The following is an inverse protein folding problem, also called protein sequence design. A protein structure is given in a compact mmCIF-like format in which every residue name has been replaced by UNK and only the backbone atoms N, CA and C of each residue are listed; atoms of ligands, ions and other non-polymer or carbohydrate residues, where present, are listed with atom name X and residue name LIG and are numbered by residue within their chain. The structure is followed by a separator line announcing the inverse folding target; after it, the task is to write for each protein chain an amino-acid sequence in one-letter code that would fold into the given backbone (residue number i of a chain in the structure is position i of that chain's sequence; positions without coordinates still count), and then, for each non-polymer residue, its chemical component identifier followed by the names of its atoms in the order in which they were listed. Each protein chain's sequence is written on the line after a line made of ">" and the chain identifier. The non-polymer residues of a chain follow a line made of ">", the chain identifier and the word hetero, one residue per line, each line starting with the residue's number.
data_IF_587387246727
#
_entry.id   IF_587387246727
#
_cell.length_a   1.000
_cell.length_b   1.000
_cell.length_c   1.000
_cell.angle_alpha   90.00
_cell.angle_beta   90.00
_cell.angle_gamma   90.00
#
_symmetry.space_group_name_H-M   'P 1'
#
loop_
_entity.id
_entity.type
_entity.pdbx_description
1 polymer ?
#
# COMPACT_ATOMS: atom_id res chain seq x y z
N UNK A 1 1.72 -7.56 -1.08
CA UNK A 1 2.28 -6.39 -0.97
C UNK A 1 4.00 -7.04 -0.37
N UNK A 2 4.98 -6.52 -0.68
CA UNK A 2 6.08 -6.61 -0.37
C UNK A 2 6.47 -5.77 0.91
N UNK A 3 7.38 -5.97 1.98
CA UNK A 3 7.84 -5.55 3.10
C UNK A 3 8.14 -3.91 3.14
N UNK A 4 7.31 -2.76 2.89
CA UNK A 4 8.18 -1.60 2.29
C UNK A 4 7.89 -0.51 3.96
N UNK A 5 6.91 -1.22 5.17
CA UNK A 5 6.27 -0.24 6.07
C UNK A 5 5.15 0.36 6.54
N UNK A 6 4.73 0.04 4.99
CA UNK A 6 2.74 0.99 4.49
C UNK A 6 1.91 -0.24 5.18
N UNK A 7 2.55 -1.56 5.26
CA UNK A 7 1.26 -2.20 5.76
C UNK A 7 0.95 -2.58 7.22
N UNK A 8 1.30 -2.41 8.11
CA UNK A 8 1.23 -2.34 9.11
C UNK A 8 0.52 -0.55 10.01
N UNK A 9 1.07 0.34 8.99
CA UNK A 9 0.07 1.76 9.08
C UNK A 9 -0.77 2.09 8.50
N UNK A 10 -1.02 1.08 7.24
CA UNK A 10 -2.65 1.41 6.75
C UNK A 10 -3.24 0.37 7.31
N UNK A 11 -3.34 -0.85 7.92
CA UNK A 11 -4.14 -1.87 8.25
C UNK A 11 -4.75 -1.34 9.66
N UNK A 12 -4.30 -0.53 10.81
CA UNK A 12 -5.25 0.09 11.45
C UNK A 12 -6.63 1.38 11.30
N UNK A 13 -5.69 1.86 10.22
CA UNK A 13 -6.92 3.00 10.05
C UNK A 13 -7.64 2.53 9.16
N UNK A 14 -7.60 1.37 8.59
CA UNK A 14 -8.62 0.71 7.57
C UNK A 14 -10.06 -0.26 8.67
N UNK A 15 -9.22 -0.74 9.22
CA UNK A 15 -9.97 -1.57 10.01
C UNK A 15 -10.54 -0.88 11.01
N UNK A 16 -10.50 0.34 11.87
CA UNK A 16 -11.00 1.68 11.85
C UNK A 16 -12.19 2.05 11.32
N UNK A 17 -12.19 2.32 10.32
CA UNK A 17 -12.55 3.23 8.90
C UNK A 17 -13.85 1.59 8.42
N UNK A 18 -13.62 0.67 8.48
CA UNK A 18 -14.50 -0.32 7.84
C UNK A 18 -15.21 -0.77 9.44
N UNK A 19 -14.76 -0.98 10.28
CA UNK A 19 -16.09 -0.74 11.19
C UNK A 19 -16.38 -0.02 12.04
N UNK A 20 -16.43 1.69 11.78
CA UNK A 20 -17.66 2.71 12.11
C UNK A 20 -18.28 2.32 10.59
N UNK A 21 -18.15 2.12 9.90
CA UNK A 21 -18.83 1.44 8.28
C UNK A 21 -20.25 0.69 8.55
N UNK A 22 -19.60 -0.58 9.08
CA UNK A 22 -20.54 -1.97 9.89
C UNK A 22 -21.26 -1.12 11.06
N UNK A 23 -20.86 -0.82 12.01
CA UNK A 23 -21.92 0.12 12.80
C UNK A 23 -22.75 1.21 12.86
N UNK A 24 -22.53 1.36 11.58
CA UNK A 24 -24.09 2.42 11.45
C UNK A 24 -25.26 2.12 11.44
N UNK A 25 -25.93 2.28 11.65
CA UNK A 25 -27.51 2.26 11.08
C UNK A 25 -27.79 2.50 9.99
N UNK A 26 -28.58 1.75 8.95
CA UNK A 26 -29.60 0.69 9.77
C UNK A 26 -28.41 -0.37 9.57
N UNK A 27 -27.59 -0.16 9.16
CA UNK A 27 -26.64 -1.49 8.78
C UNK A 27 -27.18 -2.06 7.28
N UNK A 28 -25.56 -2.09 6.27
CA UNK A 28 -25.72 -2.24 5.22
C UNK A 28 -24.07 -2.70 4.66
N UNK A 29 -23.92 -4.32 4.89
CA UNK A 29 -22.62 -4.65 5.12
C UNK A 29 -22.42 -5.03 3.57
N UNK A 30 -23.11 -5.03 2.45
CA UNK A 30 -22.15 -5.17 1.44
C UNK A 30 -22.23 -3.48 1.24
N UNK A 31 -23.25 -2.55 0.96
CA UNK A 31 -22.64 -1.56 0.59
C UNK A 31 -21.32 -0.55 1.30
N UNK A 32 -21.23 -1.24 3.02
CA UNK A 32 -20.06 -0.61 3.60
C UNK A 32 -18.71 -1.44 3.38
N UNK A 33 -18.60 -2.81 2.99
CA UNK A 33 -17.86 -3.14 1.59
C UNK A 33 -17.56 -2.74 0.36
N UNK A 34 -18.19 -2.56 -0.19
CA UNK A 34 -17.95 -2.35 -1.73
C UNK A 34 -17.58 -0.63 -1.77
N UNK A 35 -17.89 0.29 -0.54
CA UNK A 35 -17.11 1.27 -0.21
C UNK A 35 -15.89 1.50 0.30
N UNK A 36 -15.19 0.56 0.84
CA UNK A 36 -13.89 0.66 1.71
C UNK A 36 -13.39 -0.35 0.71
N UNK A 37 -13.62 -1.52 -0.39
CA UNK A 37 -13.07 -2.08 -1.23
C UNK A 37 -12.55 -0.78 -2.35
N UNK A 38 -14.03 -0.44 -3.06
CA UNK A 38 -13.44 0.81 -4.21
C UNK A 38 -12.19 1.68 -3.42
N UNK A 39 -11.64 1.83 -2.36
CA UNK A 39 -11.03 3.12 -1.65
C UNK A 39 -9.63 1.87 -2.00
N UNK A 40 -9.64 0.74 -1.35
CA UNK A 40 -8.58 -0.06 -0.69
C UNK A 40 -7.92 -0.68 -1.74
N UNK A 41 -8.61 -0.91 -2.92
CA UNK A 41 -7.92 -1.57 -4.04
C UNK A 41 -6.72 -1.08 -4.94
N UNK A 42 -7.78 0.78 -5.45
CA UNK A 42 -6.44 1.48 -6.20
C UNK A 42 -5.44 2.05 -5.28
N UNK A 43 -5.06 2.00 -3.91
CA UNK A 43 -4.53 2.75 -3.02
C UNK A 43 -3.59 1.36 -3.13
N UNK A 44 -4.10 0.21 -2.35
CA UNK A 44 -2.90 -1.20 -2.54
C UNK A 44 -2.29 -1.74 -3.65
N UNK A 45 -2.74 -1.15 -4.81
CA UNK A 45 -2.05 -1.50 -6.49
C UNK A 45 -0.96 -0.23 -6.33
N UNK A 46 -1.47 0.56 -6.08
CA UNK A 46 0.38 2.20 -6.37
C UNK A 46 1.05 1.46 -4.79
N UNK A 47 0.80 1.43 -3.69
CA UNK A 47 1.42 0.89 -2.74
C UNK A 47 2.09 -0.27 -2.93
N UNK A 48 1.28 -1.28 -3.63
CA UNK A 48 2.38 -2.81 -4.00
C UNK A 48 3.26 -2.28 -4.95
N UNK A 49 2.70 -1.62 -6.32
CA UNK A 49 3.98 -1.34 -7.02
C UNK A 49 5.28 -0.19 -6.74
N UNK A 50 5.21 0.74 -5.90
CA UNK A 50 6.04 1.65 -4.97
C UNK A 50 7.07 0.56 -4.27
N UNK A 51 5.99 -0.09 -3.22
CA UNK A 51 7.12 -0.90 -2.64
C UNK A 51 8.10 -1.91 -3.68
N UNK A 52 7.55 -2.50 -4.81
CA UNK A 52 8.02 -3.07 -5.36
C UNK A 52 9.37 -2.37 -6.64
N UNK A 53 9.28 -1.13 -6.59
CA UNK A 53 10.61 -0.27 -6.92
C UNK A 53 11.52 -0.11 -5.94
N UNK A 54 10.98 0.06 -4.85
CA UNK A 54 12.44 0.28 -3.23
C UNK A 54 12.57 -1.11 -3.49
N UNK A 55 11.93 -2.07 -3.30
CA UNK A 55 12.76 -3.73 -2.85
C UNK A 55 13.59 -3.98 -4.38
N UNK A 56 13.25 -3.40 -5.43
CA UNK A 56 13.81 -3.68 -6.26
C UNK A 56 15.29 -2.98 -6.63
N UNK A 57 15.61 -1.78 -6.07
CA UNK A 57 16.73 -1.15 -5.83
C UNK A 57 17.58 -1.58 -4.29
N UNK A 58 17.24 -2.04 -3.54
CA UNK A 58 17.53 -2.30 -2.28
C UNK A 58 18.06 -4.02 -2.30
N UNK A 59 17.55 -4.88 -2.91
CA UNK A 59 17.98 -6.49 -2.98
C UNK A 59 17.45 -6.46 -4.72
N UNK A 60 17.70 -6.39 -5.44
CA UNK A 60 17.69 -6.55 -7.19
C UNK A 60 19.00 -7.21 -7.65
N UNK A 61 18.54 -7.76 -8.62
CA UNK A 61 20.12 -7.95 -9.26
C UNK A 61 21.06 -6.51 -9.34
N UNK A 62 20.53 -5.45 -9.32
CA UNK A 62 21.57 -4.12 -9.54
C UNK A 62 22.07 -3.64 -8.32
N UNK A 63 21.32 -4.38 -6.93
CA UNK A 63 21.79 -3.98 -5.66
C UNK A 63 23.42 -4.02 -5.55
N UNK A 64 24.18 -3.05 -4.67
CA UNK A 64 23.44 -1.35 -4.06
C UNK A 64 23.81 -0.88 -5.49
N UNK A 65 24.15 -1.13 -6.65
CA UNK A 65 23.90 0.17 -7.67
C UNK A 65 23.40 1.32 -8.11
N UNK A 66 21.98 0.49 -8.37
CA UNK A 66 20.60 0.82 -8.45
C UNK A 66 19.98 1.86 -7.55
N UNK A 67 20.30 1.80 -6.23
CA UNK A 67 20.18 2.60 -5.15
C UNK A 67 20.97 3.51 -5.10
N UNK A 68 22.40 3.55 -5.00
CA UNK A 68 23.42 4.75 -5.60
C UNK A 68 22.74 5.49 -6.32
N UNK A 69 22.43 5.07 -7.80
CA UNK A 69 21.82 5.59 -9.10
C UNK A 69 20.89 6.99 -8.76
N UNK A 70 20.14 5.84 -8.06
CA UNK A 70 19.20 6.72 -7.32
C UNK A 70 19.03 8.29 -6.64
N UNK A 71 20.35 7.90 -5.48
CA UNK A 71 20.57 9.22 -4.65
C UNK A 71 21.68 10.16 -5.60
N UNK A 72 22.20 10.01 -6.32
CA UNK A 72 23.89 10.21 -7.40
C UNK A 72 22.70 11.84 -8.49
N UNK A 73 21.47 11.03 -8.66
CA UNK A 73 20.52 11.52 -9.96
C UNK A 73 20.77 10.92 -10.66
N UNK A 74 21.63 9.96 -11.16
CA UNK A 74 21.88 9.58 -12.35
C UNK A 74 20.94 8.56 -12.95
N UNK A 75 20.06 9.01 -13.50
CA UNK A 75 18.92 8.05 -14.80
C UNK A 75 20.12 7.45 -15.27
N UNK A 76 19.81 5.97 -14.99
CA UNK A 76 20.83 4.78 -16.07
C UNK A 76 20.37 4.64 -17.41
#
# INVERSE_FOLDING_TARGET
>A
MPPSGEGANLALPDGAGLGEALAAPPGDVEAALAAYEAALFPRGARTAADAEKVLTLCVGGRAPCGLIEMFAGADG
#
